data_IF_696909989054
#
_entry.id   IF_696909989054
#
_cell.length_a   1.000
_cell.length_b   1.000
_cell.length_c   1.000
_cell.angle_alpha   90.00
_cell.angle_beta   90.00
_cell.angle_gamma   90.00
#
_symmetry.space_group_name_H-M   'P 1'
#
loop_
_entity.id
_entity.type
_entity.pdbx_description
1 polymer ?
#
# COMPACT_ATOMS: atom_id res chain seq x y z
N UNK A 1 19.86 5.18 -3.21
CA UNK A 1 18.85 3.96 -2.46
C UNK A 1 18.45 3.19 -3.15
N UNK A 2 18.41 1.76 -3.19
CA UNK A 2 17.22 1.35 -4.12
C UNK A 2 16.01 1.00 -3.86
N UNK A 3 15.32 1.24 -5.00
CA UNK A 3 13.56 0.96 -4.50
C UNK A 3 13.40 -0.18 -3.40
N UNK A 4 12.16 0.30 -2.77
CA UNK A 4 11.96 -1.05 -1.48
C UNK A 4 10.45 -1.76 -2.45
N UNK A 5 10.93 -2.60 -3.39
CA UNK A 5 9.93 -3.21 -3.61
C UNK A 5 9.02 -3.82 -3.35
N UNK A 6 9.21 -4.43 -1.95
CA UNK A 6 7.92 -5.05 -1.21
C UNK A 6 7.62 -3.68 0.19
N UNK A 7 7.56 -2.66 -0.09
CA UNK A 7 6.95 -1.48 0.90
C UNK A 7 5.29 -1.70 1.24
N UNK A 8 4.71 -2.64 0.28
CA UNK A 8 3.40 -2.64 0.49
C UNK A 8 2.82 -3.94 -0.31
N UNK A 9 2.05 -5.02 0.61
CA UNK A 9 1.41 -6.23 0.51
C UNK A 9 0.27 -6.27 0.57
N UNK A 10 -0.63 -6.89 -0.55
CA UNK A 10 -1.55 -6.66 -0.53
C UNK A 10 -2.23 -8.18 -0.81
N UNK A 11 -3.53 -8.84 -0.11
CA UNK A 11 -3.87 -10.45 -0.11
C UNK A 11 -5.37 -9.94 0.16
N UNK A 12 -5.98 -10.62 -1.01
CA UNK A 12 -7.44 -10.66 -1.06
C UNK A 12 -7.91 -11.65 0.05
N UNK A 13 -9.07 -11.29 1.24
CA UNK A 13 -9.20 -12.01 2.12
C UNK A 13 -10.62 -11.84 2.23
N UNK A 14 -11.27 -13.29 1.95
CA UNK A 14 -12.63 -12.98 1.60
C UNK A 14 -13.64 -11.81 0.53
N UNK A 15 -14.25 -11.04 1.02
CA UNK A 15 -14.72 -10.08 0.37
C UNK A 15 -13.84 -8.83 0.63
N UNK A 16 -13.00 -8.49 0.78
CA UNK A 16 -12.15 -7.60 0.52
C UNK A 16 -10.86 -7.94 0.47
N UNK A 17 -9.56 -6.38 1.06
CA UNK A 17 -8.47 -6.84 1.04
C UNK A 17 -7.69 -6.66 2.65
N UNK A 18 -6.61 -7.76 3.01
CA UNK A 18 -5.62 -7.64 3.67
C UNK A 18 -4.66 -6.86 3.22
N UNK A 19 -3.85 -5.43 3.85
CA UNK A 19 -2.80 -4.64 3.02
C UNK A 19 -1.63 -4.38 4.26
N UNK A 20 -0.66 -4.74 4.27
CA UNK A 20 0.25 -4.97 5.39
C UNK A 20 1.65 -3.23 4.53
N UNK A 21 1.76 -2.84 4.95
CA UNK A 21 2.74 -1.69 4.51
C UNK A 21 3.96 -1.37 5.72
N UNK A 22 5.25 -0.86 5.26
CA UNK A 22 6.39 -0.67 6.11
C UNK A 22 6.32 0.72 5.82
N UNK A 23 5.40 1.73 4.99
CA UNK A 23 5.36 3.20 5.01
C UNK A 23 5.26 3.96 6.81
N UNK A 24 5.77 4.58 6.52
CA UNK A 24 6.28 5.86 7.69
C UNK A 24 4.75 6.89 7.93
N UNK A 25 3.62 6.00 7.52
CA UNK A 25 2.46 6.81 7.41
C UNK A 25 1.84 7.72 8.75
N UNK A 26 2.00 6.80 10.07
CA UNK A 26 2.07 7.97 11.12
C UNK A 26 3.31 9.15 11.72
N UNK A 27 4.29 9.20 10.77
CA UNK A 27 5.05 10.47 10.73
C UNK A 27 4.68 11.96 9.34
N UNK A 28 4.14 10.63 8.16
CA UNK A 28 4.03 11.71 7.44
C UNK A 28 2.55 11.85 7.04
N UNK A 29 1.58 12.02 7.52
CA UNK A 29 0.26 12.32 8.27
C UNK A 29 0.31 13.50 9.08
N UNK A 30 0.34 13.25 10.20
CA UNK A 30 0.80 14.16 10.99
C UNK A 30 1.42 15.86 10.15
N UNK A 31 2.89 15.47 9.39
CA UNK A 31 3.93 16.02 8.46
C UNK A 31 2.93 16.79 7.52
N UNK A 32 1.65 16.30 7.23
CA UNK A 32 0.98 17.09 6.05
C UNK A 32 1.03 16.74 4.43
N UNK A 33 1.94 15.57 4.37
CA UNK A 33 2.81 15.11 3.43
C UNK A 33 1.58 14.76 2.35
N UNK A 34 1.16 15.47 0.74
CA UNK A 34 0.05 15.24 0.37
C UNK A 34 0.29 13.42 -0.49
N UNK A 35 1.41 12.89 -0.47
CA UNK A 35 1.87 12.30 -1.34
C UNK A 35 0.80 10.77 -0.31
N UNK A 36 1.47 10.94 0.83
CA UNK A 36 1.14 9.92 2.22
C UNK A 36 -0.42 10.08 2.01
N UNK A 37 -1.04 11.22 2.35
CA UNK A 37 -2.45 10.98 2.43
C UNK A 37 -3.49 10.18 1.02
N UNK A 38 -2.50 10.56 -0.03
CA UNK A 38 -3.34 9.98 -1.17
C UNK A 38 -3.21 8.21 -1.32
N UNK A 39 -1.74 7.97 -0.94
CA UNK A 39 -1.33 6.46 -0.68
C UNK A 39 -1.97 6.22 0.08
N UNK A 40 -2.30 6.32 1.78
CA UNK A 40 -3.23 6.00 2.86
C UNK A 40 -4.80 5.73 1.80
N UNK A 41 -5.63 6.44 1.40
CA UNK A 41 -6.86 6.58 0.77
C UNK A 41 -6.66 5.21 -0.05
N UNK A 42 -5.76 5.02 -0.86
CA UNK A 42 -6.22 4.17 -2.13
C UNK A 42 -6.15 2.57 -1.31
N UNK A 43 -4.64 2.72 -0.16
CA UNK A 43 -4.72 1.26 0.54
C UNK A 43 -6.04 1.07 1.32
N UNK A 44 -6.86 2.38 1.33
CA UNK A 44 -8.34 2.21 2.32
C UNK A 44 -9.63 1.60 1.39
N UNK A 45 -9.31 2.15 0.28
CA UNK A 45 -10.25 2.08 -1.16
C UNK A 45 -9.62 0.61 -1.89
N UNK A 46 -8.54 0.01 -1.49
CA UNK A 46 -8.29 -1.67 -1.80
C UNK A 46 -8.90 -2.61 -1.96
N UNK A 47 -9.70 -3.29 -2.73
CA UNK A 47 -11.12 -4.21 -2.68
C UNK A 47 -10.46 -5.55 -3.10
N UNK A 48 -9.50 -6.13 -2.35
CA UNK A 48 -9.27 -7.44 -2.53
C UNK A 48 -9.00 -7.64 -4.13
N UNK A 49 -8.90 -6.84 -4.81
CA UNK A 49 -8.20 -7.52 -6.39
C UNK A 49 -6.57 -6.84 -5.76
N UNK A 50 -5.56 -7.86 -6.23
CA UNK A 50 -4.06 -7.52 -5.81
C UNK A 50 -3.82 -6.24 -6.86
N UNK A 51 -2.92 -5.19 -6.72
CA UNK A 51 -2.76 -4.53 -7.75
C UNK A 51 -1.29 -5.65 -8.89
N UNK A 52 -1.72 -5.17 -10.12
CA UNK A 52 -1.15 -5.68 -11.08
C UNK A 52 0.19 -6.01 -10.98
N UNK A 53 1.30 -5.10 -9.93
CA UNK A 53 2.85 -5.02 -9.84
C UNK A 53 2.70 -6.40 -8.59
N UNK A 54 1.95 -7.13 -8.43
CA UNK A 54 1.77 -7.99 -7.29
C UNK A 54 2.64 -9.23 -7.88
N UNK A 55 2.30 -9.28 -9.67
CA UNK A 55 2.88 -10.50 -10.28
C UNK A 55 4.58 -10.01 -10.32
N UNK A 56 4.72 -11.28 -9.72
CA UNK A 56 6.48 -12.08 -9.66
C UNK A 56 7.30 -11.86 -11.04
N UNK A 57 7.63 -10.43 -11.38
CA UNK A 57 8.45 -10.38 -12.45
C UNK A 57 9.65 -11.03 -12.36
N UNK A 58 9.82 -12.06 -13.90
CA UNK A 58 11.22 -13.08 -13.83
C UNK A 58 12.41 -12.27 -14.11
#
# INVERSE_FOLDING_TARGET
EAANENAVLVAPVGKGAYVYTTLALFRQLPAGVPGAARIFLNLIAADGVAPASALPRP
#
